data_IF_700869779278
#
_entry.id   IF_700869779278
#
_cell.length_a   1.000
_cell.length_b   1.000
_cell.length_c   1.000
_cell.angle_alpha   90.00
_cell.angle_beta   90.00
_cell.angle_gamma   90.00
#
_symmetry.space_group_name_H-M   'P 1'
#
loop_
_entity.id
_entity.type
_entity.pdbx_description
1 polymer ?
#
# COMPACT_ATOMS: atom_id res chain seq x y z
N UNK A 1 12.11 -0.89 20.74
CA UNK A 1 12.66 -1.75 19.63
C UNK A 1 13.12 -1.85 18.50
N UNK A 2 14.18 -1.65 18.90
CA UNK A 2 15.52 -1.92 17.60
C UNK A 2 14.97 -3.15 16.78
N UNK A 3 14.48 -3.09 15.56
CA UNK A 3 14.84 -3.99 14.81
C UNK A 3 16.22 -4.17 14.32
N UNK A 4 16.97 -5.29 14.70
CA UNK A 4 18.18 -6.26 14.48
C UNK A 4 18.31 -6.66 12.52
N UNK A 5 19.11 -5.39 12.52
CA UNK A 5 19.32 -5.85 10.58
C UNK A 5 20.29 -6.48 10.51
N UNK A 6 21.06 -7.26 10.96
CA UNK A 6 22.74 -7.89 11.44
C UNK A 6 22.67 -9.45 10.52
N UNK A 7 21.92 -9.46 9.92
CA UNK A 7 21.06 -10.72 8.78
C UNK A 7 20.63 -10.46 8.08
N UNK A 8 20.65 -9.09 7.43
CA UNK A 8 20.03 -8.75 5.82
C UNK A 8 21.21 -9.36 4.56
N UNK A 9 20.86 -10.77 4.13
CA UNK A 9 21.28 -10.71 2.64
C UNK A 9 21.23 -9.66 2.05
N UNK A 10 22.69 -9.41 1.86
CA UNK A 10 22.59 -8.31 0.46
C UNK A 10 21.92 -8.64 -0.94
N UNK A 11 20.92 -8.98 -0.61
CA UNK A 11 19.98 -8.97 -2.49
C UNK A 11 19.30 -8.04 -2.38
N UNK A 12 18.60 -7.82 -3.20
CA UNK A 12 17.51 -6.95 -2.94
C UNK A 12 16.43 -6.92 -3.04
N UNK A 13 15.10 -6.21 -2.21
CA UNK A 13 14.44 -7.17 -1.99
C UNK A 13 12.95 -7.65 -3.01
N UNK A 14 12.58 -8.67 -2.50
CA UNK A 14 11.81 -9.47 -3.49
C UNK A 14 10.22 -8.69 -3.37
N UNK A 15 10.39 -8.23 -4.61
CA UNK A 15 8.75 -7.61 -5.55
C UNK A 15 7.85 -9.01 -5.66
N UNK A 16 6.58 -8.95 -4.82
CA UNK A 16 5.65 -9.77 -4.92
C UNK A 16 4.38 -9.33 -5.39
N UNK A 17 3.98 -9.54 -6.78
CA UNK A 17 2.58 -8.92 -7.25
C UNK A 17 1.63 -10.09 -6.66
N UNK A 18 0.52 -9.96 -6.23
CA UNK A 18 -0.57 -10.96 -5.47
C UNK A 18 -2.08 -10.17 -6.55
N UNK A 19 -2.43 -11.37 -7.47
CA UNK A 19 -2.93 -10.34 -8.17
C UNK A 19 -4.23 -11.75 -8.92
N UNK A 20 -5.82 -11.21 -8.95
CA UNK A 20 -6.49 -12.20 -9.09
C UNK A 20 -8.34 -11.38 -8.65
N UNK A 21 -9.35 -11.67 -9.19
CA UNK A 21 -10.25 -10.87 -9.60
C UNK A 21 -11.02 -10.58 -8.18
N UNK A 22 -11.93 -10.03 -8.05
CA UNK A 22 -12.37 -9.85 -6.62
C UNK A 22 -13.12 -10.75 -6.12
N UNK A 23 -13.29 -10.59 -4.98
CA UNK A 23 -13.61 -11.56 -4.04
C UNK A 23 -12.64 -12.98 -3.61
N UNK A 24 -11.45 -12.93 -4.57
CA UNK A 24 -10.61 -14.49 -4.66
C UNK A 24 -9.60 -14.54 -3.49
N UNK A 25 -9.76 -13.56 -2.14
CA UNK A 25 -9.18 -13.31 -1.20
C UNK A 25 -7.77 -12.79 -1.09
N UNK A 26 -7.28 -11.86 -2.10
CA UNK A 26 -5.91 -11.01 -2.00
C UNK A 26 -6.11 -10.36 -0.82
N UNK A 27 -7.04 -9.41 -0.09
CA UNK A 27 -6.70 -9.12 1.41
C UNK A 27 -6.89 -9.93 2.20
N UNK A 28 -7.18 -11.24 2.31
CA UNK A 28 -7.44 -12.58 3.52
C UNK A 28 -5.72 -12.74 3.44
N UNK A 29 -5.35 -13.12 2.09
CA UNK A 29 -3.88 -13.94 2.11
C UNK A 29 -2.83 -12.45 2.74
N UNK A 30 -3.11 -11.31 2.21
CA UNK A 30 -1.86 -10.64 2.67
C UNK A 30 -2.07 -10.36 4.22
N UNK A 31 -3.32 -10.50 4.86
CA UNK A 31 -3.47 -9.73 6.03
C UNK A 31 -3.12 -11.76 7.32
N UNK A 32 -3.33 -12.55 6.33
CA UNK A 32 -2.53 -13.93 7.20
C UNK A 32 -1.16 -14.07 7.14
N UNK A 33 -0.27 -13.52 6.08
CA UNK A 33 0.82 -12.93 6.08
C UNK A 33 1.25 -12.20 7.01
N UNK A 34 0.88 -10.70 7.35
CA UNK A 34 1.19 -10.06 8.62
C UNK A 34 0.72 -10.70 10.50
N UNK A 35 0.00 -11.73 10.13
CA UNK A 35 -0.41 -12.23 11.32
C UNK A 35 0.40 -13.53 11.53
N UNK A 36 1.24 -13.69 10.50
CA UNK A 36 2.49 -14.94 10.75
C UNK A 36 3.61 -13.81 10.88
N UNK A 37 3.35 -13.03 10.94
CA UNK A 37 5.08 -11.60 11.03
C UNK A 37 5.86 -12.41 10.22
N UNK A 38 5.70 -12.65 9.03
CA UNK A 38 6.52 -12.67 7.55
C UNK A 38 7.21 -11.29 7.48
N UNK A 39 8.12 -11.28 7.24
CA UNK A 39 9.43 -10.60 7.12
C UNK A 39 8.56 -9.38 5.71
N UNK A 40 7.83 -9.22 5.67
CA UNK A 40 7.26 -8.28 4.54
C UNK A 40 7.08 -7.18 4.65
N UNK A 41 7.28 -5.75 4.16
CA UNK A 41 6.32 -4.60 3.79
C UNK A 41 5.09 -4.92 2.69
N UNK A 42 3.85 -4.30 3.16
CA UNK A 42 2.93 -4.19 2.14
C UNK A 42 2.98 -2.88 1.93
N UNK A 43 2.43 -2.46 0.40
CA UNK A 43 2.80 -1.17 -0.27
C UNK A 43 1.17 -0.54 0.05
N UNK A 44 0.91 0.01 0.97
CA UNK A 44 -0.07 0.94 1.17
C UNK A 44 -0.86 2.06 -0.27
N UNK A 45 -1.80 1.29 -0.53
CA UNK A 45 -2.42 2.46 -1.46
C UNK A 45 -2.95 4.24 -1.12
N UNK A 46 -2.80 5.01 -1.71
CA UNK A 46 -3.49 6.16 -1.41
C UNK A 46 -4.89 5.92 -2.58
N UNK A 47 -5.61 6.81 -1.37
CA UNK A 47 -7.08 6.78 -2.30
C UNK A 47 -7.84 7.76 -2.06
N UNK A 48 -8.58 8.34 -2.91
CA UNK A 48 -9.83 9.30 -2.46
C UNK A 48 -11.38 8.96 -2.59
N UNK A 49 -11.28 7.50 -2.48
CA UNK A 49 -12.96 6.84 -1.97
C UNK A 49 -13.16 6.66 -0.14
N UNK A 50 -14.14 7.24 0.01
CA UNK A 50 -14.58 6.91 1.29
C UNK A 50 -13.99 5.52 2.17
N UNK A 51 -13.33 5.67 3.08
CA UNK A 51 -13.44 4.89 4.04
C UNK A 51 -14.76 3.64 4.16
N UNK A 52 -14.18 2.91 4.03
CA UNK A 52 -15.78 1.66 4.93
C UNK A 52 -15.65 1.78 6.47
N UNK A 53 -16.56 1.20 7.63
CA UNK A 53 -16.38 1.22 8.72
C UNK A 53 -15.37 0.24 9.34
N UNK A 54 -14.98 -0.90 8.81
CA UNK A 54 -13.96 -1.65 9.16
C UNK A 54 -12.83 -1.44 8.77
N UNK A 55 -12.38 -0.31 8.11
CA UNK A 55 -10.66 0.04 7.34
C UNK A 55 -10.32 1.12 8.17
N UNK A 56 -8.82 0.87 8.38
CA UNK A 56 -7.79 1.57 9.17
C UNK A 56 -7.02 2.58 8.21
N UNK A 57 -6.93 3.91 8.76
CA UNK A 57 -6.05 4.92 8.25
C UNK A 57 -4.35 4.46 7.77
N UNK A 58 -3.70 4.08 7.14
CA UNK A 58 -2.64 4.07 6.84
C UNK A 58 -2.52 2.43 6.92
N UNK A 59 -3.27 1.78 6.60
CA UNK A 59 -3.12 -0.17 7.04
C UNK A 59 -3.58 -0.19 5.83
N UNK A 60 -5.17 -0.58 5.22
CA UNK A 60 -5.42 -0.82 4.44
C UNK A 60 -5.60 0.35 3.13
N UNK A 61 -5.63 1.28 3.23
CA UNK A 61 -5.21 2.82 2.35
C UNK A 61 -5.24 4.00 2.90
N UNK A 62 -4.17 5.08 2.53
CA UNK A 62 -4.26 6.05 3.04
C UNK A 62 -5.37 6.62 2.48
N UNK A 63 -6.29 7.11 2.89
CA UNK A 63 -7.57 7.61 2.35
C UNK A 63 -6.98 9.27 2.30
N UNK A 64 -7.65 9.69 1.32
CA UNK A 64 -7.34 11.14 1.44
C UNK A 64 -8.37 11.80 0.28
N UNK A 65 -8.42 13.43 0.53
CA UNK A 65 -9.62 13.83 -0.53
C UNK A 65 -8.64 13.87 -1.43
N UNK A 66 -9.94 14.47 -2.76
CA UNK A 66 -9.49 14.52 -4.10
C UNK A 66 -8.45 15.91 -4.48
N UNK A 67 -8.52 16.73 -3.64
CA UNK A 67 -7.86 17.68 -3.39
C UNK A 67 -6.27 17.83 -3.31
N UNK A 68 -6.45 16.80 -1.62
CA UNK A 68 -5.18 16.21 -1.18
C UNK A 68 -4.34 15.13 -2.53
N UNK A 69 -5.07 14.08 -3.43
CA UNK A 69 -4.35 13.42 -3.96
C UNK A 69 -4.18 14.20 -5.46
N UNK A 70 -4.89 15.06 -5.75
CA UNK A 70 -4.31 15.96 -6.74
C UNK A 70 -2.82 17.25 -5.98
N UNK A 71 -3.20 17.19 -5.05
CA UNK A 71 -1.77 17.64 -5.02
C UNK A 71 -0.61 16.89 -4.54
N UNK A 72 -0.72 15.43 -3.92
CA UNK A 72 0.40 14.28 -4.50
C UNK A 72 0.82 14.02 -6.16
N UNK A 73 0.05 13.98 -7.05
CA UNK A 73 0.23 14.58 -8.30
C UNK A 73 1.14 15.24 -8.78
N UNK A 74 0.63 16.20 -8.24
CA UNK A 74 1.54 17.31 -8.93
C UNK A 74 2.91 17.66 -7.96
N UNK A 75 2.86 17.17 -6.83
CA UNK A 75 3.99 17.27 -6.41
C UNK A 75 5.27 15.89 -6.57
N UNK A 76 4.64 15.15 -7.70
CA UNK A 76 5.27 14.08 -8.03
C UNK A 76 5.90 13.13 -7.02
N UNK A 77 4.88 13.04 -5.94
CA UNK A 77 4.58 12.03 -4.67
C UNK A 77 4.25 10.89 -4.60
N UNK A 78 3.12 10.53 -5.84
CA UNK A 78 3.25 9.15 -6.42
C UNK A 78 3.84 8.49 -6.80
N UNK A 79 4.60 7.37 -7.18
CA UNK A 79 4.96 6.01 -8.21
C UNK A 79 4.15 6.02 -9.62
N UNK A 80 3.15 5.47 -9.39
CA UNK A 80 1.77 5.33 -10.15
C UNK A 80 0.80 6.03 -10.01
N UNK A 81 -0.11 6.35 -10.33
CA UNK A 81 -1.89 6.57 -10.13
C UNK A 81 -2.94 6.13 -11.17
N UNK A 82 -3.60 6.22 -11.13
CA UNK A 82 -5.48 5.32 -11.58
C UNK A 82 -6.32 6.01 -11.46
N UNK A 83 -7.29 6.59 -12.14
CA UNK A 83 -8.72 6.59 -12.00
C UNK A 83 -9.88 5.64 -12.10
N UNK A 84 -10.35 4.85 -11.28
CA UNK A 84 -11.50 4.10 -11.42
C UNK A 84 -12.58 4.51 -10.18
N UNK A 85 -13.12 4.23 -11.66
CA UNK A 85 -14.63 4.94 -11.89
C UNK A 85 -14.62 6.49 -11.55
N UNK A 86 -15.15 6.66 -10.10
CA UNK A 86 -14.85 8.17 -9.74
C UNK A 86 -13.92 8.18 -8.61
N UNK A 87 -13.00 7.82 -7.95
CA UNK A 87 -12.00 7.51 -7.12
C UNK A 87 -10.71 7.38 -7.77
N UNK A 88 -9.62 8.20 -7.39
CA UNK A 88 -8.31 7.75 -7.39
C UNK A 88 -7.51 6.87 -6.70
N UNK A 89 -6.67 6.30 -6.99
CA UNK A 89 -5.34 5.31 -6.42
C UNK A 89 -4.52 5.34 -7.12
N UNK A 90 -3.56 5.26 -6.00
CA UNK A 90 -2.16 5.95 -6.30
C UNK A 90 -0.81 5.29 -4.90
N UNK A 91 0.36 4.87 -5.81
CA UNK A 91 1.03 4.36 -5.20
C UNK A 91 2.27 5.27 -4.03
N UNK A 92 2.24 5.85 -2.90
CA UNK A 92 3.14 6.85 -2.46
C UNK A 92 4.37 6.58 -2.56
N UNK A 93 5.37 7.53 -3.12
CA UNK A 93 6.59 7.14 -3.70
C UNK A 93 7.29 6.41 -1.96
N UNK A 94 6.88 6.98 -1.13
CA UNK A 94 7.33 7.00 0.64
C UNK A 94 7.11 5.46 1.02
N UNK A 95 5.98 4.55 0.36
CA UNK A 95 5.82 2.98 0.44
C UNK A 95 7.22 2.61 -0.03
N UNK A 96 7.69 2.94 -0.95
CA UNK A 96 8.77 1.92 -2.16
C UNK A 96 10.08 2.55 -1.39
N UNK A 97 10.09 3.63 -1.12
CA UNK A 97 11.93 4.31 -1.08
C UNK A 97 11.93 3.63 0.72
N UNK A 98 13.01 2.65 0.94
CA UNK A 98 13.38 2.63 2.09
C UNK A 98 14.99 3.37 1.61
#
# INVERSE_FOLDING_TARGET
MSFDFTGIDNRPPLLIVLSGPSGVGKDATVNRMRQLKLPIHVVVTATTRPKRPNETQGIDYHFVSKDEFQHMINDSQLLEWARVYDNYYGIPKSEIKG
#
